data_IF_121300603061
#
_entry.id   IF_121300603061
#
_cell.length_a   1.000
_cell.length_b   1.000
_cell.length_c   1.000
_cell.angle_alpha   90.00
_cell.angle_beta   90.00
_cell.angle_gamma   90.00
#
_symmetry.space_group_name_H-M   'P 1'
#
loop_
_entity.id
_entity.type
_entity.pdbx_description
1 polymer ?
#
# COMPACT_ATOMS: atom_id res chain seq x y z
N UNK A 1 9.51 -12.79 7.28
CA UNK A 1 9.44 -11.42 5.79
C UNK A 1 9.30 -10.27 6.56
N UNK A 2 9.78 -9.19 5.75
CA UNK A 2 10.00 -8.18 6.83
C UNK A 2 8.82 -7.09 6.82
N UNK A 3 8.08 -7.20 8.06
CA UNK A 3 6.33 -6.74 8.48
C UNK A 3 6.69 -4.93 8.04
N UNK A 4 7.96 -4.36 8.29
CA UNK A 4 8.09 -3.30 7.98
C UNK A 4 8.60 -2.59 7.18
N UNK A 5 8.09 -2.96 6.00
CA UNK A 5 9.19 -2.45 4.66
C UNK A 5 8.57 -1.17 4.05
N UNK A 6 7.24 -1.01 4.70
CA UNK A 6 6.16 0.89 4.45
C UNK A 6 7.24 1.67 5.25
N UNK A 7 7.97 1.14 6.63
CA UNK A 7 8.19 2.30 7.58
C UNK A 7 9.20 2.19 7.07
N UNK A 8 10.31 1.39 6.81
CA UNK A 8 11.78 1.77 6.58
C UNK A 8 12.01 2.43 4.98
N UNK A 9 10.61 2.47 4.16
CA UNK A 9 10.58 2.89 2.95
C UNK A 9 9.97 4.54 3.06
N UNK A 10 8.74 5.04 4.29
CA UNK A 10 8.35 5.91 4.53
C UNK A 10 9.71 6.65 5.46
N UNK A 11 10.40 6.44 6.43
CA UNK A 11 11.53 7.01 6.75
C UNK A 11 12.76 7.48 5.90
N UNK A 12 13.34 6.39 4.75
CA UNK A 12 14.10 6.76 4.03
C UNK A 12 13.21 7.97 3.42
N UNK A 13 12.31 7.90 2.46
CA UNK A 13 11.93 9.44 2.23
C UNK A 13 11.59 10.55 2.43
N UNK A 14 11.25 10.42 3.77
CA UNK A 14 11.18 12.00 4.73
C UNK A 14 12.67 11.89 4.86
N UNK A 15 13.76 11.58 4.99
CA UNK A 15 14.54 11.64 5.51
C UNK A 15 15.70 12.03 4.28
N UNK A 16 14.95 12.27 3.35
CA UNK A 16 15.61 12.88 2.17
C UNK A 16 16.47 11.50 1.25
N UNK A 17 16.30 10.39 1.47
CA UNK A 17 17.25 9.64 1.15
C UNK A 17 17.04 8.68 -0.28
N UNK A 18 18.15 9.03 -1.15
CA UNK A 18 18.14 8.58 -2.24
C UNK A 18 17.24 6.81 -2.85
N UNK A 19 18.14 6.34 -3.40
CA UNK A 19 17.55 4.95 -3.82
C UNK A 19 17.27 3.87 -2.39
N UNK A 20 16.20 3.95 -2.26
CA UNK A 20 15.49 2.71 -1.55
C UNK A 20 15.85 0.82 -1.43
N UNK A 21 17.12 0.90 -1.04
CA UNK A 21 17.06 -0.95 -1.14
C UNK A 21 16.54 -1.67 0.10
N UNK A 22 15.70 -2.28 0.13
CA UNK A 22 14.99 -3.20 0.74
C UNK A 22 16.48 -3.90 1.67
N UNK A 23 16.56 -4.33 2.66
CA UNK A 23 17.38 -5.01 3.55
C UNK A 23 18.89 -5.07 3.98
N UNK A 24 19.50 -4.61 4.80
CA UNK A 24 20.65 -4.88 5.36
C UNK A 24 21.52 -3.64 5.12
N UNK A 25 20.89 -2.15 5.57
CA UNK A 25 21.74 -1.45 5.41
C UNK A 25 21.16 -0.62 6.78
N UNK A 26 22.30 -0.09 7.87
CA UNK A 26 21.94 0.90 9.07
C UNK A 26 21.24 1.80 8.12
N UNK A 27 20.39 2.31 8.87
CA UNK A 27 19.98 3.95 8.78
C UNK A 27 21.07 4.63 8.73
N UNK A 28 21.27 5.51 8.25
CA UNK A 28 22.69 6.33 8.32
C UNK A 28 22.08 7.16 9.84
N UNK A 29 22.95 6.87 10.75
CA UNK A 29 22.58 7.99 12.19
C UNK A 29 23.06 9.74 11.51
N UNK A 30 21.93 10.42 12.11
CA UNK A 30 21.78 11.92 12.15
C UNK A 30 23.11 12.18 11.58
N UNK A 31 24.03 11.87 10.37
CA UNK A 31 25.31 13.02 10.35
C UNK A 31 25.21 13.75 8.95
N UNK A 32 23.96 13.06 8.25
CA UNK A 32 24.02 13.71 6.83
C UNK A 32 22.25 13.64 6.46
N UNK A 33 21.40 14.49 7.30
CA UNK A 33 20.29 15.50 7.56
C UNK A 33 20.54 16.34 6.56
N UNK A 34 20.69 15.87 5.03
CA UNK A 34 19.78 16.73 4.29
C UNK A 34 18.50 17.75 4.76
N UNK A 35 18.80 18.70 5.09
CA UNK A 35 17.35 19.63 4.52
C UNK A 35 15.71 18.61 4.96
N UNK A 36 15.27 18.22 5.69
CA UNK A 36 13.94 17.47 5.85
C UNK A 36 13.32 18.13 4.84
N UNK A 37 13.30 17.20 3.50
CA UNK A 37 12.33 17.64 2.56
C UNK A 37 10.98 17.44 2.79
N UNK A 38 10.49 17.03 3.84
CA UNK A 38 9.18 16.43 4.40
C UNK A 38 9.18 17.31 6.08
N UNK A 39 8.97 18.24 5.92
CA UNK A 39 8.45 18.54 7.16
C UNK A 39 7.24 18.73 7.58
N UNK A 40 6.72 18.49 9.15
CA UNK A 40 5.32 17.97 9.30
C UNK A 40 4.43 17.04 8.06
N UNK A 41 4.65 16.27 7.24
CA UNK A 41 3.89 15.84 6.56
C UNK A 41 2.84 14.76 6.50
N UNK A 42 2.15 15.14 5.61
CA UNK A 42 0.82 14.43 5.77
C UNK A 42 1.00 13.17 4.75
N UNK A 43 0.92 11.66 5.61
CA UNK A 43 0.93 10.35 5.04
C UNK A 43 -0.51 9.79 4.93
N UNK A 44 -0.98 9.46 3.40
CA UNK A 44 -2.08 8.64 3.51
C UNK A 44 -2.13 7.01 3.38
N UNK A 45 -2.69 6.26 4.61
CA UNK A 45 -2.73 4.93 4.26
C UNK A 45 -4.16 4.37 4.04
N UNK A 46 -3.95 3.62 2.22
CA UNK A 46 -5.46 2.57 2.23
C UNK A 46 -5.21 1.22 2.66
N UNK A 47 -6.05 0.77 3.58
CA UNK A 47 -5.90 -0.84 3.51
C UNK A 47 -5.28 -0.54 5.21
N UNK A 48 -5.71 -0.78 5.88
CA UNK A 48 -5.56 -1.10 7.59
C UNK A 48 -5.47 -2.10 8.07
N UNK A 49 -6.18 -3.06 7.59
CA UNK A 49 -6.13 -4.09 8.09
C UNK A 49 -6.56 -4.70 9.44
N UNK A 50 -5.81 -5.08 9.90
CA UNK A 50 -5.13 -5.47 11.76
C UNK A 50 -4.60 -4.26 12.47
N UNK A 51 -3.90 -3.24 11.49
CA UNK A 51 -3.52 -2.22 12.39
C UNK A 51 -1.49 -2.32 12.42
N UNK A 52 -1.52 -3.50 11.85
CA UNK A 52 0.08 -3.63 12.04
C UNK A 52 0.80 -2.17 11.56
N UNK A 53 1.01 -2.57 10.43
CA UNK A 53 1.89 -1.28 9.50
C UNK A 53 1.19 0.66 10.02
N UNK A 54 -0.13 0.68 10.26
CA UNK A 54 -0.20 1.46 10.68
C UNK A 54 0.15 2.30 11.99
N UNK A 55 0.27 0.79 13.02
CA UNK A 55 0.89 1.55 13.97
C UNK A 55 2.67 1.77 13.83
N UNK A 56 3.37 1.06 12.66
CA UNK A 56 4.50 0.94 12.74
C UNK A 56 4.64 2.84 12.02
N UNK A 57 3.83 3.01 11.02
CA UNK A 57 3.86 4.00 9.94
C UNK A 57 3.57 5.59 11.44
N UNK A 58 2.40 5.31 12.20
CA UNK A 58 2.27 6.25 13.09
C UNK A 58 4.12 6.80 14.02
N UNK A 59 4.56 5.58 14.26
CA UNK A 59 5.87 6.15 14.82
C UNK A 59 7.22 6.88 13.78
N UNK A 60 6.82 6.20 12.68
CA UNK A 60 8.12 6.86 11.92
C UNK A 60 7.58 8.09 11.75
N UNK A 61 5.89 8.50 11.54
CA UNK A 61 5.90 9.66 10.88
C UNK A 61 6.08 10.73 12.31
N UNK A 62 5.55 9.79 13.07
CA UNK A 62 5.78 11.05 14.62
C UNK A 62 7.34 11.76 14.49
N UNK A 63 7.97 11.38 14.45
CA UNK A 63 10.08 12.07 14.27
C UNK A 63 9.98 12.84 13.28
N UNK A 64 8.69 13.76 12.64
CA UNK A 64 8.81 14.52 11.69
C UNK A 64 7.68 15.15 12.23
N UNK A 65 6.79 14.92 12.60
CA UNK A 65 6.00 15.87 13.46
C UNK A 65 4.67 15.87 12.41
N UNK A 66 4.74 14.71 11.49
CA UNK A 66 3.49 14.30 10.94
C UNK A 66 2.24 14.08 11.10
N UNK A 67 1.62 13.84 10.23
CA UNK A 67 0.21 13.21 10.27
C UNK A 67 0.06 12.29 9.62
N UNK A 68 -0.83 10.92 10.11
CA UNK A 68 -0.97 9.98 9.22
C UNK A 68 -2.52 9.96 9.34
N UNK A 69 -3.15 9.93 8.23
CA UNK A 69 -4.80 8.83 7.80
C UNK A 69 -4.82 8.49 7.41
N UNK A 70 -5.60 6.66 8.23
CA UNK A 70 -5.71 5.86 7.54
C UNK A 70 -6.91 5.70 7.54
N UNK A 71 -7.65 4.75 6.16
CA UNK A 71 -8.49 4.80 5.95
C UNK A 71 -8.57 3.05 5.20
N UNK A 72 -9.78 2.93 5.85
CA UNK A 72 -10.38 1.41 5.82
C UNK A 72 -12.19 1.17 5.72
N UNK A 73 -12.32 0.25 5.16
CA UNK A 73 -13.79 -0.03 5.03
C UNK A 73 -14.24 -0.81 6.27
N UNK A 74 -13.21 -1.92 6.82
CA UNK A 74 -13.12 -2.64 7.56
C UNK A 74 -14.19 -3.55 7.12
N UNK A 75 -14.60 -4.10 5.99
CA UNK A 75 -15.44 -4.80 5.91
C UNK A 75 -15.01 -6.42 5.13
N UNK A 76 -13.41 -6.12 5.25
CA UNK A 76 -12.64 -7.48 4.31
C UNK A 76 -12.17 -8.37 5.08
N UNK A 77 -11.51 -9.58 4.97
CA UNK A 77 -10.53 -10.01 5.07
C UNK A 77 -10.82 -10.44 7.43
N UNK A 78 -10.88 -11.30 7.37
CA UNK A 78 -10.97 -11.89 9.38
C UNK A 78 -10.44 -13.17 9.19
N UNK A 79 -9.07 -12.94 9.26
CA UNK A 79 -8.64 -14.76 9.84
C UNK A 79 -9.77 -15.58 10.60
N UNK A 80 -9.83 -17.08 10.51
CA UNK A 80 -10.95 -17.06 11.55
C UNK A 80 -9.45 -17.82 12.46
N UNK A 81 -9.96 -18.01 13.91
CA UNK A 81 -9.55 -18.67 15.02
C UNK A 81 -8.58 -19.84 14.25
N UNK A 82 -9.34 -20.63 13.62
CA UNK A 82 -9.01 -21.74 13.20
C UNK A 82 -7.58 -21.53 11.70
N UNK A 83 -7.48 -20.02 11.70
CA UNK A 83 -6.89 -19.66 10.48
C UNK A 83 -7.13 -20.12 9.11
N UNK A 84 -8.12 -20.15 8.73
CA UNK A 84 -8.23 -20.06 7.37
C UNK A 84 -8.38 -18.27 7.07
N UNK A 85 -8.28 -18.08 6.00
CA UNK A 85 -8.40 -16.88 5.52
C UNK A 85 -9.78 -16.62 4.70
N UNK A 86 -10.56 -16.45 5.70
CA UNK A 86 -11.98 -15.92 4.52
C UNK A 86 -11.62 -14.99 4.07
N UNK A 87 -11.91 -15.41 2.29
CA UNK A 87 -11.89 -14.23 1.04
C UNK A 87 -12.19 -12.89 1.27
N UNK A 88 -11.02 -12.18 0.79
CA UNK A 88 -11.37 -10.29 1.16
C UNK A 88 -12.56 -9.78 0.42
N UNK A 89 -12.91 -10.71 -0.51
CA UNK A 89 -14.54 -10.28 -0.90
C UNK A 89 -15.56 -11.03 -0.37
N UNK A 90 -15.54 -11.06 0.76
CA UNK A 90 -16.69 -11.52 1.15
C UNK A 90 -16.64 -10.24 2.11
N UNK A 91 -17.23 -9.66 1.46
CA UNK A 91 -17.67 -8.66 2.31
C UNK A 91 -18.95 -8.91 3.31
N UNK A 92 -18.68 -8.61 4.84
CA UNK A 92 -19.95 -8.56 6.01
C UNK A 92 -20.54 -7.53 5.85
N UNK A 93 -21.52 -7.53 5.43
CA UNK A 93 -22.62 -6.37 5.86
C UNK A 93 -22.70 -6.66 7.41
N UNK A 94 -22.11 -7.28 7.88
CA UNK A 94 -22.09 -7.86 9.71
C UNK A 94 -21.82 -5.97 10.06
N UNK A 95 -22.07 -5.46 10.37
CA UNK A 95 -21.72 -3.89 10.89
C UNK A 95 -20.90 -3.93 12.47
N UNK A 96 -21.53 -5.18 13.34
CA UNK A 96 -20.92 -5.54 14.48
C UNK A 96 -19.36 -5.95 14.21
N UNK A 97 -19.34 -7.15 13.09
CA UNK A 97 -17.89 -7.44 13.24
C UNK A 97 -16.94 -6.00 12.44
N UNK A 98 -17.81 -5.26 11.59
CA UNK A 98 -16.84 -4.01 11.27
C UNK A 98 -16.36 -3.57 12.23
N UNK A 99 -17.68 -2.63 13.41
CA UNK A 99 -16.99 -2.19 14.20
C UNK A 99 -16.21 -3.04 15.58
N UNK A 100 -15.90 -3.93 15.36
CA UNK A 100 -15.24 -5.05 16.04
C UNK A 100 -13.78 -4.48 16.21
N UNK A 101 -13.66 -4.66 14.84
CA UNK A 101 -12.24 -4.50 13.85
C UNK A 101 -11.72 -3.24 13.76
N UNK A 102 -12.56 -2.37 13.93
CA UNK A 102 -12.40 -0.73 14.03
C UNK A 102 -11.82 -0.11 15.06
N UNK A 103 -12.47 -0.65 15.85
CA UNK A 103 -12.19 -0.54 18.10
C UNK A 103 -11.01 -1.55 17.99
N UNK A 104 -10.71 -2.58 17.64
CA UNK A 104 -9.66 -3.25 17.37
C UNK A 104 -8.01 -2.73 17.21
N UNK A 105 -8.28 -1.86 16.24
CA UNK A 105 -7.97 -1.16 15.26
C UNK A 105 -7.54 0.13 16.07
N UNK A 106 -8.29 0.89 17.03
CA UNK A 106 -8.33 1.95 17.75
C UNK A 106 -7.83 1.77 19.01
N UNK A 107 -7.85 0.53 19.31
CA UNK A 107 -7.16 0.00 20.86
C UNK A 107 -5.74 -0.23 20.69
N UNK A 108 -5.43 -0.75 19.84
CA UNK A 108 -3.87 -1.35 19.07
C UNK A 108 -3.20 -0.08 18.83
N UNK A 109 -3.28 0.85 18.09
CA UNK A 109 -3.10 2.19 18.45
C UNK A 109 -2.93 3.03 20.03
N UNK A 110 -3.82 3.06 20.19
CA UNK A 110 -3.69 3.32 21.89
C UNK A 110 -2.20 2.88 22.59
N UNK A 111 -2.47 1.51 22.56
CA UNK A 111 -1.68 0.97 23.34
C UNK A 111 -0.51 -0.01 23.25
N UNK A 112 -0.29 0.49 21.26
CA UNK A 112 1.26 -0.02 21.05
C UNK A 112 2.13 1.37 20.76
N UNK A 113 1.67 2.50 20.36
CA UNK A 113 2.25 3.79 19.92
C UNK A 113 2.09 5.10 20.87
N UNK A 114 2.84 5.38 21.48
CA UNK A 114 2.97 7.06 22.46
C UNK A 114 2.39 8.00 21.88
N UNK A 115 1.59 7.61 20.65
CA UNK A 115 1.58 9.26 19.58
C UNK A 115 0.37 9.15 18.70
N UNK A 116 -0.24 8.18 18.93
CA UNK A 116 -1.94 7.96 18.70
C UNK A 116 -2.43 8.90 18.17
N UNK A 117 -2.65 10.30 18.61
CA UNK A 117 -3.11 11.63 18.42
C UNK A 117 -2.51 11.89 16.41
N UNK A 118 -1.73 11.80 16.52
CA UNK A 118 -1.24 11.95 15.25
C UNK A 118 -2.03 11.38 13.80
N UNK A 119 -2.62 10.19 14.49
CA UNK A 119 -3.16 9.01 13.57
C UNK A 119 -4.88 9.65 13.49
N UNK A 120 -5.16 9.92 12.45
CA UNK A 120 -7.02 9.74 12.15
C UNK A 120 -7.29 8.44 11.22
N UNK A 121 -7.69 7.43 12.07
CA UNK A 121 -8.20 6.53 11.49
C UNK A 121 -9.71 6.63 10.97
N UNK A 122 -10.42 6.18 9.64
CA UNK A 122 -11.31 6.60 9.05
C UNK A 122 -11.73 5.62 8.41
N UNK A 123 -13.21 5.23 8.91
CA UNK A 123 -14.13 3.65 8.71
C UNK A 123 -14.43 4.36 7.41
N UNK A 124 -14.60 4.13 5.86
CA UNK A 124 -14.71 4.70 4.38
C UNK A 124 -14.24 3.65 3.54
N UNK A 125 -15.56 4.45 2.57
CA UNK A 125 -14.21 3.76 1.24
C UNK A 125 -13.68 5.11 0.74
N UNK A 126 -12.24 4.29 0.47
CA UNK A 126 -10.85 5.00 -0.41
C UNK A 126 -11.17 6.31 -0.79
N UNK A 127 -12.27 5.83 -2.53
CA UNK A 127 -12.47 6.97 -3.58
C UNK A 127 -13.09 7.82 -2.63
N UNK A 128 -13.89 8.00 -1.87
CA UNK A 128 -14.70 8.20 -1.28
C UNK A 128 -13.84 9.56 -0.26
N UNK A 129 -12.72 8.86 0.35
CA UNK A 129 -12.34 9.38 1.42
C UNK A 129 -10.71 10.54 1.03
N UNK A 130 -10.60 9.99 -0.07
CA UNK A 130 -9.81 10.51 -0.61
C UNK A 130 -9.75 12.16 -1.67
N UNK A 131 -11.53 11.88 -1.96
CA UNK A 131 -12.23 12.87 -2.85
C UNK A 131 -12.03 13.98 -1.56
N UNK A 132 -12.30 14.02 -0.49
CA UNK A 132 -12.35 15.39 0.52
C UNK A 132 -11.29 15.89 0.81
N UNK A 133 -9.82 15.26 0.50
CA UNK A 133 -8.51 16.15 0.59
C UNK A 133 -8.34 16.87 -0.84
N UNK A 134 -7.84 17.93 0.02
CA UNK A 134 -7.62 18.84 -0.79
C UNK A 134 -6.25 18.24 -1.82
N UNK A 135 -6.20 18.60 -3.31
CA UNK A 135 -5.69 18.21 -4.60
C UNK A 135 -3.99 19.24 -3.88
N UNK A 136 -2.87 18.34 -4.40
CA UNK A 136 -1.74 18.32 -4.02
C UNK A 136 -1.37 18.67 -2.38
N UNK A 137 -1.67 18.07 -1.49
CA UNK A 137 -2.14 17.76 -0.06
C UNK A 137 -1.11 16.50 0.78
N UNK A 138 -1.22 15.55 -0.12
CA UNK A 138 -0.16 14.43 0.61
C UNK A 138 0.93 14.60 0.00
N UNK A 139 2.20 14.63 1.17
CA UNK A 139 3.34 14.26 0.51
C UNK A 139 3.66 12.33 0.44
N UNK A 140 3.30 11.30 1.12
CA UNK A 140 2.68 10.41 0.67
C UNK A 140 1.91 9.18 0.78
N UNK A 141 1.89 8.71 -0.51
CA UNK A 141 0.36 7.76 -0.48
C UNK A 141 0.63 6.33 -0.56
N UNK A 142 0.08 5.25 0.78
CA UNK A 142 0.46 4.19 0.44
C UNK A 142 -0.89 3.66 0.54
N UNK A 143 -0.94 2.86 -0.33
CA UNK A 143 -1.69 1.57 -1.10
C UNK A 143 -1.86 0.28 -1.07
N UNK A 144 -2.64 -0.31 0.16
CA UNK A 144 -2.49 -1.53 0.16
C UNK A 144 -4.03 -2.04 0.84
N UNK A 145 -4.94 -1.99 -0.09
CA UNK A 145 -6.55 -1.75 -0.01
C UNK A 145 -7.24 -3.08 -0.68
N UNK A 146 -8.02 -3.06 -1.47
CA UNK A 146 -8.76 -3.70 -2.33
C UNK A 146 -7.47 -3.97 -3.54
N UNK A 147 -7.55 -4.91 -4.44
CA UNK A 147 -6.43 -5.63 -5.47
C UNK A 147 -7.55 -6.07 -7.09
N UNK A 148 -8.57 -5.46 -6.91
CA UNK A 148 -9.18 -5.37 -8.14
C UNK A 148 -8.87 -4.25 -9.10
N UNK A 149 -8.63 -4.07 -10.01
CA UNK A 149 -7.99 -3.43 -11.30
C UNK A 149 -8.85 -2.36 -10.88
N UNK A 150 -10.28 -2.44 -11.26
CA UNK A 150 -10.76 -0.83 -11.19
C UNK A 150 -10.44 -0.70 -9.51
N UNK A 151 -10.53 -0.83 -8.52
CA UNK A 151 -10.60 -0.32 -7.32
C UNK A 151 -8.79 0.02 -7.13
N UNK A 152 -7.99 -0.16 -7.32
CA UNK A 152 -6.58 0.26 -7.52
C UNK A 152 -6.27 1.22 -8.29
N UNK A 153 -6.78 1.20 -9.70
CA UNK A 153 -6.91 2.01 -10.95
C UNK A 153 -7.80 3.20 -10.20
N UNK A 154 -8.52 3.59 -9.50
CA UNK A 154 -8.95 4.70 -9.01
C UNK A 154 -8.55 5.36 -8.14
N UNK A 155 -7.97 4.04 -6.94
CA UNK A 155 -7.05 4.28 -5.98
C UNK A 155 -5.73 5.57 -6.79
N UNK A 156 -5.34 4.92 -7.68
CA UNK A 156 -4.24 5.64 -7.92
C UNK A 156 -4.62 7.15 -8.88
N UNK A 157 -5.29 6.98 -9.37
CA UNK A 157 -6.03 7.70 -10.40
C UNK A 157 -6.60 9.27 -9.11
N UNK A 158 -7.31 8.72 -8.22
CA UNK A 158 -7.49 9.91 -7.02
C UNK A 158 -6.35 10.19 -6.29
N UNK A 159 -5.45 9.52 -5.76
CA UNK A 159 -4.48 9.81 -5.15
C UNK A 159 -3.61 10.73 -5.76
N UNK A 160 -2.95 10.66 -7.22
CA UNK A 160 -1.94 11.05 -7.68
C UNK A 160 -2.53 12.89 -7.92
N UNK A 161 -3.43 13.00 -7.63
CA UNK A 161 -4.15 14.16 -8.02
C UNK A 161 -4.28 15.01 -6.62
N UNK A 162 -3.63 13.75 -5.59
CA UNK A 162 -4.04 14.58 -4.19
C UNK A 162 -2.60 14.73 -3.36
N UNK A 163 -1.61 13.89 -4.62
CA UNK A 163 0.13 14.02 -4.24
C UNK A 163 0.40 15.50 -4.86
N UNK A 164 1.34 15.87 -3.73
CA UNK A 164 2.60 16.94 -3.69
C UNK A 164 3.54 16.69 -4.91
N UNK A 165 3.39 18.01 -5.84
CA UNK A 165 4.85 17.53 -6.50
C UNK A 165 6.13 17.53 -5.60
N UNK A 166 6.65 16.27 -6.30
CA UNK A 166 7.78 15.41 -5.43
C UNK A 166 7.44 14.88 -4.23
N UNK A 167 5.76 14.76 -3.77
CA UNK A 167 5.47 13.62 -3.07
C UNK A 167 5.80 12.16 -3.99
N UNK A 168 5.21 11.12 -2.76
CA UNK A 168 5.54 9.79 -3.38
C UNK A 168 4.05 9.14 -3.58
N UNK A 169 3.73 8.42 -3.93
CA UNK A 169 2.80 7.19 -4.02
C UNK A 169 3.89 5.99 -4.18
N UNK A 170 2.67 4.84 -3.31
CA UNK A 170 3.58 3.52 -3.12
C UNK A 170 2.94 2.91 -2.80
N UNK A 171 3.00 1.37 -2.83
CA UNK A 171 2.20 0.11 -2.60
C UNK A 171 2.42 -0.83 -2.13
N UNK A 172 1.68 -1.96 -1.85
CA UNK A 172 2.41 -3.39 -1.97
C UNK A 172 1.56 -4.39 -2.98
N UNK A 173 1.88 -5.85 -3.23
CA UNK A 173 1.30 -6.91 -3.72
C UNK A 173 1.29 -6.56 -5.14
N UNK A 174 2.46 -5.63 -5.77
CA UNK A 174 2.88 -5.74 -6.69
C UNK A 174 3.81 -7.26 -7.10
N UNK A 175 3.20 -8.78 -6.88
CA UNK A 175 3.78 -9.67 -6.79
C UNK A 175 3.97 -10.22 -8.36
N UNK A 176 4.83 -9.65 -8.82
CA UNK A 176 5.49 -10.00 -10.28
C UNK A 176 5.69 -9.41 -11.15
N UNK A 177 5.81 -9.60 -12.52
CA UNK A 177 6.51 -9.20 -13.54
C UNK A 177 5.55 -9.07 -14.53
N UNK A 178 5.09 -8.07 -15.11
CA UNK A 178 3.96 -7.62 -16.13
C UNK A 178 4.11 -8.65 -17.25
N UNK A 179 4.97 -8.57 -17.87
CA UNK A 179 5.42 -9.79 -18.93
C UNK A 179 5.69 -10.82 -19.03
N UNK A 180 6.31 -11.01 -17.82
CA UNK A 180 6.53 -12.34 -17.51
C UNK A 180 5.44 -13.22 -16.63
N UNK A 181 4.06 -12.35 -16.30
CA UNK A 181 3.20 -13.22 -16.10
C UNK A 181 2.41 -13.00 -16.88
N UNK A 182 2.44 -12.63 -18.07
CA UNK A 182 1.48 -11.90 -18.92
C UNK A 182 0.20 -11.49 -18.74
N UNK A 183 0.23 -10.66 -17.91
CA UNK A 183 -0.67 -9.60 -17.27
C UNK A 183 -1.28 -8.88 -18.26
N UNK A 184 -1.15 -8.30 -19.53
CA UNK A 184 -1.72 -7.90 -20.78
C UNK A 184 -2.71 -8.78 -21.26
N UNK A 185 -2.72 -10.14 -20.82
CA UNK A 185 -3.58 -11.39 -21.62
C UNK A 185 -4.58 -12.16 -20.69
N UNK A 186 -4.28 -10.97 -19.50
CA UNK A 186 -5.55 -11.60 -18.72
C UNK A 186 -6.71 -10.56 -18.73
N UNK A 187 -8.20 -11.67 -18.34
CA UNK A 187 -9.51 -11.15 -18.87
C UNK A 187 -9.90 -10.55 -18.05
N UNK A 188 -10.71 -9.16 -18.46
CA UNK A 188 -11.85 -8.51 -17.03
C UNK A 188 -11.90 -9.16 -15.89
N UNK A 189 -12.76 -10.44 -16.17
CA UNK A 189 -12.71 -11.09 -14.71
C UNK A 189 -11.81 -11.60 -14.06
N UNK A 190 -10.42 -12.34 -14.58
CA UNK A 190 -9.14 -12.01 -13.74
C UNK A 190 -8.70 -10.94 -13.02
N UNK A 191 -8.94 -9.55 -13.44
CA UNK A 191 -8.32 -8.39 -13.22
C UNK A 191 -8.99 -8.33 -11.80
N UNK A 192 -10.86 -8.39 -11.96
CA UNK A 192 -11.50 -7.73 -11.07
C UNK A 192 -11.86 -8.71 -9.95
N UNK A 193 -10.37 -9.30 -9.54
CA UNK A 193 -10.34 -10.68 -8.55
C UNK A 193 -9.03 -10.47 -7.69
N UNK A 194 -9.53 -9.87 -6.29
CA UNK A 194 -8.22 -10.03 -5.40
C UNK A 194 -7.23 -10.84 -5.57
N UNK A 195 -7.58 -12.28 -5.14
CA UNK A 195 -6.59 -12.87 -5.42
C UNK A 195 -7.12 -13.91 -6.26
N UNK A 196 -6.47 -14.61 -7.33
CA UNK A 196 -6.25 -15.53 -8.59
C UNK A 196 -5.79 -16.73 -7.48
N UNK A 197 -7.20 -17.10 -7.46
CA UNK A 197 -7.16 -18.47 -7.05
C UNK A 197 -7.30 -19.66 -7.62
N UNK A 198 -6.72 -20.59 -7.41
CA UNK A 198 -6.72 -22.19 -8.64
C UNK A 198 -5.91 -22.19 -9.64
N UNK A 199 -5.88 -23.54 -10.36
CA UNK A 199 -5.51 -23.87 -11.35
C UNK A 199 -5.52 -23.03 -12.72
N UNK A 200 -4.46 -22.43 -12.71
CA UNK A 200 -4.85 -21.67 -14.27
C UNK A 200 -4.65 -20.16 -14.45
N UNK A 201 -4.65 -19.19 -13.60
CA UNK A 201 -4.61 -18.03 -13.78
C UNK A 201 -3.16 -17.35 -14.39
N UNK A 202 -2.42 -17.70 -13.71
CA UNK A 202 -0.77 -17.02 -13.88
C UNK A 202 -0.02 -18.14 -14.03
N UNK A 203 0.01 -18.99 -15.15
CA UNK A 203 1.18 -19.69 -15.57
C UNK A 203 2.52 -19.59 -15.63
N UNK A 204 3.42 -19.93 -14.92
CA UNK A 204 4.83 -19.32 -14.88
C UNK A 204 5.68 -20.43 -15.03
N UNK A 205 6.35 -20.05 -16.26
CA UNK A 205 7.68 -21.26 -16.58
C UNK A 205 8.37 -21.31 -15.58
N UNK A 206 8.65 -22.55 -14.98
CA UNK A 206 9.82 -22.83 -13.29
C UNK A 206 11.27 -22.62 -14.71
N UNK A 207 12.17 -22.78 -13.57
CA UNK A 207 13.29 -23.07 -15.05
C UNK A 207 13.68 -24.12 -15.40
N UNK A 208 12.77 -24.76 -15.72
CA UNK A 208 12.74 -25.95 -16.34
C UNK A 208 11.89 -25.82 -17.76
N UNK A 209 11.04 -25.03 -17.52
CA UNK A 209 9.94 -24.59 -18.71
C UNK A 209 8.39 -25.09 -18.38
N UNK A 210 8.48 -25.67 -17.04
CA UNK A 210 6.84 -26.15 -16.45
C UNK A 210 6.44 -25.24 -16.18
N UNK A 211 4.97 -25.27 -16.79
CA UNK A 211 4.14 -23.67 -16.54
C UNK A 211 3.94 -24.83 -14.92
N UNK A 212 3.86 -23.67 -13.84
CA UNK A 212 3.67 -23.83 -12.81
C UNK A 212 2.07 -23.02 -12.24
N UNK A 213 1.20 -23.26 -11.50
CA UNK A 213 0.57 -22.05 -11.07
C UNK A 213 1.32 -20.92 -9.85
N UNK A 214 0.72 -19.94 -10.39
CA UNK A 214 1.17 -18.87 -8.78
C UNK A 214 0.22 -18.68 -8.19
N UNK A 215 0.28 -18.82 -6.98
CA UNK A 215 -0.36 -19.14 -5.83
C UNK A 215 -0.38 -17.38 -5.49
N UNK A 216 -1.39 -16.55 -5.48
CA UNK A 216 -0.97 -15.11 -5.14
C UNK A 216 -0.37 -13.36 -5.70
N UNK A 217 -0.82 -14.17 -6.95
CA UNK A 217 -0.48 -13.01 -7.94
C UNK A 217 -2.03 -11.89 -8.03
N UNK A 218 -1.62 -10.79 -7.72
CA UNK A 218 -2.50 -9.54 -7.84
C UNK A 218 -2.56 -8.80 -9.52
N UNK A 219 -2.88 -9.67 -10.31
CA UNK A 219 -2.97 -9.17 -11.58
C UNK A 219 -3.56 -7.96 -11.45
N UNK A 220 -4.69 -7.28 -11.09
CA UNK A 220 -5.03 -5.79 -11.08
C UNK A 220 -4.27 -5.09 -10.28
N UNK A 221 -3.36 -5.26 -9.45
CA UNK A 221 -1.88 -4.46 -9.07
C UNK A 221 -1.34 -4.17 -10.03
N UNK A 222 -0.47 -5.32 -10.47
CA UNK A 222 0.33 -5.17 -11.31
C UNK A 222 -0.30 -4.17 -12.68
N UNK A 223 -1.23 -4.54 -12.86
CA UNK A 223 -1.71 -4.30 -14.39
C UNK A 223 -2.12 -2.45 -13.94
N UNK A 224 -2.99 -2.23 -13.03
CA UNK A 224 -3.13 -0.86 -12.83
C UNK A 224 -2.01 0.51 -12.59
N UNK A 225 -1.00 -0.31 -11.95
CA UNK A 225 0.57 0.21 -11.62
C UNK A 225 1.37 0.83 -13.01
N UNK A 226 1.26 -0.63 -13.68
CA UNK A 226 2.19 -0.60 -14.74
C UNK A 226 1.73 0.21 -15.74
N UNK A 227 0.28 0.35 -16.45
CA UNK A 227 -0.31 0.85 -17.05
C UNK A 227 -0.77 2.89 -16.95
N UNK A 228 -0.72 3.16 -15.77
CA UNK A 228 -0.73 4.15 -14.75
C UNK A 228 0.76 4.41 -14.82
N UNK A 229 1.57 4.22 -14.73
CA UNK A 229 3.23 4.68 -14.62
C UNK A 229 3.77 4.52 -16.06
N UNK A 230 3.55 3.77 -16.81
CA UNK A 230 4.06 3.10 -18.38
C UNK A 230 5.20 2.34 -17.75
N UNK A 231 4.70 1.34 -16.89
CA UNK A 231 6.10 0.55 -16.79
C UNK A 231 7.00 0.91 -15.85
N UNK A 232 7.16 2.53 -15.21
CA UNK A 232 8.39 3.54 -15.23
C UNK A 232 8.02 3.50 -13.61
N UNK A 233 7.25 2.75 -12.72
CA UNK A 233 6.90 3.04 -11.27
C UNK A 233 8.63 1.79 -10.79
N UNK A 234 9.30 1.90 -10.32
CA UNK A 234 10.24 1.20 -8.97
C UNK A 234 9.47 0.23 -8.48
N UNK A 235 9.89 -1.13 -8.65
CA UNK A 235 9.64 -2.42 -8.22
C UNK A 235 10.08 -2.74 -7.07
N UNK A 236 10.45 -3.67 -5.84
CA UNK A 236 11.79 -4.12 -5.13
C UNK A 236 12.04 -5.07 -5.87
N UNK A 237 13.15 -5.84 -5.41
CA UNK A 237 13.65 -6.94 -5.62
C UNK A 237 13.04 -8.36 -5.57
N UNK A 238 11.91 -8.36 -5.20
CA UNK A 238 11.20 -9.08 -4.66
C UNK A 238 10.26 -9.30 -5.13
N UNK A 239 9.61 -8.00 -6.13
CA UNK A 239 8.50 -7.86 -6.93
C UNK A 239 7.22 -7.52 -6.10
N UNK A 240 7.00 -7.47 -4.51
CA UNK A 240 6.56 -7.24 -3.95
C UNK A 240 5.81 -5.19 -3.58
N UNK A 241 6.60 -5.06 -3.63
CA UNK A 241 6.30 -3.43 -3.26
C UNK A 241 6.47 -2.30 -4.53
N UNK A 242 6.28 -1.57 -4.61
CA UNK A 242 5.89 -0.44 -5.89
C UNK A 242 6.24 0.71 -5.60
N UNK A 243 6.81 1.59 -6.11
CA UNK A 243 6.49 3.08 -5.64
C UNK A 243 6.98 4.00 -6.76
N UNK A 244 6.38 5.42 -6.77
CA UNK A 244 6.77 6.22 -8.04
C UNK A 244 6.73 7.67 -7.17
N UNK A 245 7.99 8.56 -7.63
CA UNK A 245 7.68 9.89 -7.62
C UNK A 245 6.79 10.55 -8.15
N UNK A 246 5.96 11.81 -7.97
CA UNK A 246 5.45 12.80 -8.33
C UNK A 246 6.80 13.71 -8.98
N UNK A 247 7.02 13.88 -10.17
CA UNK A 247 7.78 15.38 -11.06
C UNK A 247 7.37 16.64 -10.15
N UNK A 248 8.66 17.51 -9.99
CA UNK A 248 8.29 18.37 -9.35
C UNK A 248 8.10 19.17 -10.93
N UNK A 249 6.84 19.81 -11.17
CA UNK A 249 6.45 21.07 -12.43
C UNK A 249 7.73 21.45 -12.37
N UNK A 250 8.22 21.02 -13.82
CA UNK A 250 9.50 21.86 -14.09
C UNK A 250 8.34 23.31 -14.56
N UNK A 251 9.03 24.29 -13.92
CA UNK A 251 8.67 25.74 -13.83
C UNK A 251 8.85 26.39 -14.96
#
# INVERSE_FOLDING_TARGET
MNQYWITSFVQTKLNGGGDWQAYGKEIPLESERTLDKFYEPLVVQIGVGEGHDTCELTRAINYHNGKLIAIDWFEGNISTPEGELIDAHNHTEDTAKIDKRYKGVLKKLRTETDCSEITTLIKGNSHDELEKLEDESIDILFIDGGHEYSIVKKDIEIGWRKLKPGGYICGDDYSGDYHYHKIDEASEEQLEQDTIKGDGYIKIADGNGVLVSVNNVHAGVIKAVHEFFNGQASVNNWGRYWYYQKGELDG
#
